data_IF_523183721892
#
_entry.id   IF_523183721892
#
_cell.length_a   1.000
_cell.length_b   1.000
_cell.length_c   1.000
_cell.angle_alpha   90.00
_cell.angle_beta   90.00
_cell.angle_gamma   90.00
#
_symmetry.space_group_name_H-M   'P 1'
#
loop_
_entity.id
_entity.type
_entity.pdbx_description
1 polymer ?
#
# COMPACT_ATOMS: atom_id res chain seq x y z
N UNK A 1 2.56 1.36 6.23
CA UNK A 1 1.34 0.75 6.24
C UNK A 1 1.89 -0.46 6.95
N UNK A 2 0.96 -1.22 8.15
CA UNK A 2 1.08 -2.65 8.60
C UNK A 2 0.11 -2.97 8.28
N UNK A 3 -0.28 -4.16 7.22
CA UNK A 3 -1.31 -4.69 6.50
C UNK A 3 -1.80 -5.95 7.27
N UNK A 4 -2.78 -6.17 7.61
CA UNK A 4 -3.05 -7.85 7.71
C UNK A 4 -3.25 -8.42 6.74
N UNK A 5 -3.43 -10.11 6.45
CA UNK A 5 -3.34 -10.65 5.91
C UNK A 5 -4.80 -11.16 4.81
N UNK A 6 -6.14 -9.48 5.25
CA UNK A 6 -7.14 -9.48 4.55
C UNK A 6 -7.07 -7.86 3.77
N UNK A 7 -6.00 -7.32 4.25
CA UNK A 7 -5.93 -6.01 3.77
C UNK A 7 -6.76 -4.83 4.56
N UNK A 8 -6.91 -4.95 5.35
CA UNK A 8 -8.39 -3.96 5.47
C UNK A 8 -7.92 -2.62 6.14
N UNK A 9 -6.77 -2.67 6.25
CA UNK A 9 -6.11 -0.90 6.76
C UNK A 9 -6.69 -0.18 5.22
N UNK A 10 -6.30 -1.36 3.87
CA UNK A 10 -6.69 -0.51 2.41
C UNK A 10 -7.96 0.06 2.52
N UNK A 11 -8.87 -0.74 2.86
CA UNK A 11 -10.40 -0.49 3.26
C UNK A 11 -11.11 0.50 3.67
N UNK A 12 -9.81 1.41 4.79
CA UNK A 12 -10.11 2.77 5.56
C UNK A 12 -9.70 4.10 5.00
N UNK A 13 -10.89 4.98 4.65
CA UNK A 13 -10.54 6.31 4.48
C UNK A 13 -8.96 6.65 4.87
N UNK A 14 -8.91 6.56 6.31
CA UNK A 14 -7.47 7.18 6.95
C UNK A 14 -6.50 6.66 6.37
N UNK A 15 -6.59 5.55 5.74
CA UNK A 15 -5.18 4.86 5.07
C UNK A 15 -5.22 5.11 3.49
N UNK A 16 -6.55 5.82 2.82
CA UNK A 16 -6.22 6.46 1.90
C UNK A 16 -5.67 7.77 2.33
N UNK A 17 -6.06 8.79 3.34
CA UNK A 17 -5.07 10.02 3.47
C UNK A 17 -3.27 9.44 3.78
N UNK A 18 -3.27 8.55 3.98
CA UNK A 18 -1.93 8.13 4.39
C UNK A 18 -0.94 7.86 3.24
N UNK A 19 -1.84 6.91 2.45
CA UNK A 19 -0.69 7.09 1.07
C UNK A 19 -0.96 8.18 0.31
N UNK A 20 -1.83 9.22 0.27
CA UNK A 20 -1.65 10.62 -0.64
C UNK A 20 -0.65 11.30 0.31
N UNK A 21 -0.64 10.97 1.45
CA UNK A 21 0.43 12.00 1.91
C UNK A 21 2.15 11.26 1.49
N UNK A 22 2.19 9.70 1.47
CA UNK A 22 3.07 9.25 1.23
C UNK A 22 3.77 9.56 -0.36
N UNK A 23 2.85 10.02 -1.07
CA UNK A 23 2.85 10.37 -2.50
C UNK A 23 3.90 11.71 -2.60
N UNK A 24 2.87 12.69 -1.93
CA UNK A 24 3.53 14.07 -1.82
C UNK A 24 4.73 13.87 -0.96
N UNK A 25 5.23 13.12 0.34
CA UNK A 25 6.13 13.41 0.45
C UNK A 25 7.31 12.76 0.25
N UNK A 26 7.22 11.45 -0.67
CA UNK A 26 7.71 11.31 -2.04
C UNK A 26 8.36 12.31 -2.89
N UNK A 27 7.17 13.48 -3.37
CA UNK A 27 7.73 14.38 -4.19
C UNK A 27 8.77 15.54 -3.72
N UNK A 28 8.74 16.01 -2.54
CA UNK A 28 9.01 16.75 -1.91
C UNK A 28 10.57 16.41 -0.94
N UNK A 29 10.46 15.14 -0.11
CA UNK A 29 11.49 14.69 -0.10
C UNK A 29 12.40 13.64 -0.83
N UNK A 30 13.17 13.49 -1.83
CA UNK A 30 13.86 12.47 -2.53
C UNK A 30 14.26 10.87 -1.81
N UNK A 31 14.80 11.45 -0.46
CA UNK A 31 15.14 10.67 1.01
C UNK A 31 14.08 9.88 1.27
N UNK A 32 12.89 10.20 1.43
CA UNK A 32 12.28 9.36 1.65
C UNK A 32 11.88 8.21 1.18
N UNK A 33 11.88 7.08 2.16
CA UNK A 33 11.93 5.60 1.63
C UNK A 33 10.65 5.13 0.83
N UNK A 34 9.48 6.30 1.32
CA UNK A 34 8.45 5.24 0.53
C UNK A 34 7.13 5.09 1.28
N UNK A 35 6.51 3.85 0.49
CA UNK A 35 5.43 3.57 1.39
C UNK A 35 5.56 2.00 1.42
N UNK A 36 5.80 1.42 2.56
CA UNK A 36 6.41 0.02 2.92
C UNK A 36 4.68 -0.79 3.92
N UNK A 37 4.94 -1.64 2.97
CA UNK A 37 4.01 -2.75 3.50
C UNK A 37 4.82 -3.70 4.40
N UNK A 38 3.89 -3.90 6.12
CA UNK A 38 4.64 -4.89 7.08
C UNK A 38 3.51 -5.79 7.27
N UNK A 39 4.15 -6.88 7.61
CA UNK A 39 3.20 -7.87 8.01
C UNK A 39 3.15 -8.49 9.52
N UNK A 40 2.81 -9.23 9.85
CA UNK A 40 3.23 -9.74 10.81
C UNK A 40 4.37 -10.43 11.03
N UNK A 41 5.05 -11.45 10.19
CA UNK A 41 6.26 -12.36 9.46
C UNK A 41 7.26 -10.94 9.27
N UNK A 42 6.92 -9.58 9.26
CA UNK A 42 7.91 -8.81 8.94
C UNK A 42 7.26 -7.76 7.96
N UNK A 43 8.68 -7.33 7.14
CA UNK A 43 8.59 -6.44 6.16
C UNK A 43 8.38 -6.60 5.18
N UNK A 44 7.12 -6.25 4.09
CA UNK A 44 7.20 -7.34 3.03
C UNK A 44 8.58 -6.56 1.97
N UNK A 45 8.42 -5.55 1.62
CA UNK A 45 9.63 -5.36 0.98
C UNK A 45 11.05 -5.71 1.16
N UNK A 46 11.46 -6.47 2.59
CA UNK A 46 12.75 -6.72 2.96
C UNK A 46 12.97 -8.51 2.41
N UNK A 47 12.19 -9.31 2.20
CA UNK A 47 12.01 -10.30 1.57
C UNK A 47 11.13 -11.29 3.20
N UNK A 48 9.56 -11.13 3.10
CA UNK A 48 9.58 -12.17 4.15
C UNK A 48 9.39 -13.58 4.02
N UNK A 49 9.37 -14.81 5.04
CA UNK A 49 9.86 -15.70 4.93
C UNK A 49 8.11 -16.37 4.92
N UNK A 50 7.57 -15.37 4.22
CA UNK A 50 5.92 -16.02 4.27
C UNK A 50 5.86 -15.67 2.86
N UNK A 51 6.08 -16.54 1.93
CA UNK A 51 6.17 -15.99 0.38
C UNK A 51 4.75 -16.35 0.03
N UNK A 52 3.53 -16.97 0.88
CA UNK A 52 2.16 -17.27 0.40
C UNK A 52 1.10 -16.41 1.00
N UNK A 53 1.65 -15.36 2.32
CA UNK A 53 1.43 -14.41 2.58
C UNK A 53 1.29 -12.90 2.11
N UNK A 54 2.63 -12.77 1.22
CA UNK A 54 2.48 -11.85 0.26
C UNK A 54 1.92 -12.02 -1.16
N UNK A 55 1.73 -13.10 -1.58
CA UNK A 55 0.63 -13.13 -2.59
C UNK A 55 -0.45 -13.17 -2.38
N UNK A 56 -0.85 -13.39 -1.19
CA UNK A 56 -2.46 -13.33 -0.68
C UNK A 56 -2.81 -11.48 -1.00
N UNK A 57 -1.68 -11.10 -0.26
CA UNK A 57 -2.41 -9.92 0.16
C UNK A 57 -1.83 -8.59 -0.97
N UNK A 58 -1.00 -9.13 -2.17
CA UNK A 58 -0.75 -8.63 -3.57
C UNK A 58 -2.04 -9.14 -4.27
N UNK A 59 -2.57 -10.20 -4.15
CA UNK A 59 -3.96 -10.75 -4.66
C UNK A 59 -5.42 -9.87 -3.82
N UNK A 60 -5.42 -9.43 -3.14
CA UNK A 60 -5.92 -8.92 -2.71
C UNK A 60 -6.21 -7.40 -2.62
N UNK A 61 -4.71 -6.50 -2.78
CA UNK A 61 -4.65 -5.30 -2.97
C UNK A 61 -4.79 -5.13 -4.53
N UNK A 62 -4.86 -5.72 -5.57
CA UNK A 62 -5.11 -6.11 -6.90
C UNK A 62 -6.67 -5.54 -7.23
N UNK A 63 -7.51 -6.26 -6.24
CA UNK A 63 -8.62 -5.72 -6.07
C UNK A 63 -9.54 -4.68 -5.44
N UNK A 64 -8.64 -4.03 -4.67
CA UNK A 64 -8.97 -2.86 -3.61
C UNK A 64 -9.04 -1.72 -4.65
N UNK A 65 -10.48 -1.05 -4.41
CA UNK A 65 -10.17 0.28 -4.70
C UNK A 65 -10.26 1.48 -3.96
N UNK A 66 -9.59 2.24 -3.52
CA UNK A 66 -9.31 3.37 -2.69
C UNK A 66 -10.78 4.03 -2.49
N UNK A 67 -11.58 4.46 -3.52
CA UNK A 67 -12.80 5.35 -3.30
C UNK A 67 -13.88 4.25 -2.98
N UNK A 68 -13.46 3.23 -2.22
CA UNK A 68 -14.41 2.33 -1.65
C UNK A 68 -14.25 2.22 -0.02
N UNK A 69 -13.02 2.92 0.15
CA UNK A 69 -12.85 2.97 1.36
C UNK A 69 -13.91 3.64 2.34
N UNK A 70 -13.97 3.02 3.86
CA UNK A 70 -15.17 3.41 4.37
C UNK A 70 -14.18 4.29 6.01
N UNK A 71 -14.99 5.05 7.01
CA UNK A 71 -14.70 5.95 7.81
C UNK A 71 -16.10 5.28 8.99
N UNK A 72 -15.84 5.24 9.78
CA UNK A 72 -16.54 5.20 11.10
C UNK A 72 -17.27 6.76 11.35
N UNK A 73 -16.19 8.00 10.46
CA UNK A 73 -16.82 9.29 10.99
C UNK A 73 -17.13 9.75 9.69
N UNK A 74 -18.82 10.27 8.90
CA UNK A 74 -18.68 10.50 7.75
C UNK A 74 -17.88 11.96 7.40
N UNK A 75 -18.01 12.60 8.35
CA UNK A 75 -17.30 13.82 7.94
C UNK A 75 -15.24 13.57 7.72
N UNK A 76 -15.00 12.77 8.21
CA UNK A 76 -13.71 12.19 7.93
C UNK A 76 -13.81 12.02 6.48
N UNK A 77 -14.60 10.82 6.47
CA UNK A 77 -14.60 10.16 5.25
C UNK A 77 -14.79 11.31 3.92
N UNK A 78 -15.73 12.52 3.89
CA UNK A 78 -16.07 13.23 2.93
C UNK A 78 -14.83 14.77 3.12
N UNK A 79 -13.96 14.69 3.84
CA UNK A 79 -12.99 15.06 3.88
C UNK A 79 -11.63 15.01 3.19
N UNK A 80 -11.42 13.61 3.81
CA UNK A 80 -9.90 12.89 2.81
C UNK A 80 -10.82 12.47 1.19
N UNK A 81 -11.71 12.18 0.93
CA UNK A 81 -12.78 11.85 -0.82
C UNK A 81 -12.22 13.01 -1.43
N UNK A 82 -12.51 14.65 -0.41
CA UNK A 82 -12.46 15.85 -1.21
C UNK A 82 -10.84 15.96 -1.51
N UNK A 83 -10.09 15.86 -0.30
CA UNK A 83 -8.68 15.85 -0.72
C UNK A 83 -7.82 15.21 -1.90
N UNK A 84 -8.83 13.71 -1.88
CA UNK A 84 -7.84 13.12 -3.02
C UNK A 84 -8.95 13.37 -4.21
N UNK A 85 -9.64 13.85 -4.44
CA UNK A 85 -10.45 14.38 -5.78
C UNK A 85 -9.55 15.41 -6.11
N UNK A 86 -9.21 16.66 -5.18
CA UNK A 86 -8.18 17.84 -5.44
C UNK A 86 -6.96 17.33 -5.79
N UNK A 87 -6.46 16.47 -5.41
CA UNK A 87 -4.88 16.24 -5.73
C UNK A 87 -5.09 15.72 -7.41
N UNK A 88 -3.69 15.77 -8.31
CA UNK A 88 -3.44 16.19 -9.94
C UNK A 88 -3.82 14.18 -10.24
N UNK A 89 -4.62 13.66 -10.58
CA UNK A 89 -4.67 12.30 -11.12
C UNK A 89 -5.58 11.49 -9.96
N UNK A 90 -6.40 12.33 -8.71
CA UNK A 90 -7.35 11.51 -8.13
C UNK A 90 -6.49 10.42 -7.33
N UNK A 91 -8.03 9.80 -7.83
CA UNK A 91 -8.11 8.43 -6.82
C UNK A 91 -7.56 6.96 -7.63
N UNK A 92 -7.07 7.71 -9.20
CA UNK A 92 -6.35 6.68 -10.22
C UNK A 92 -5.17 6.42 -10.14
N UNK A 93 -4.34 8.27 -9.52
CA UNK A 93 -2.80 8.18 -9.06
C UNK A 93 -2.73 7.37 -7.68
N UNK A 94 -3.64 7.54 -6.53
CA UNK A 94 -3.41 6.84 -5.93
C UNK A 94 -3.26 5.68 -6.08
N UNK A 95 -4.33 4.93 -6.28
CA UNK A 95 -5.15 3.57 -6.73
C UNK A 95 -3.01 2.78 -7.59
N UNK A 96 -2.68 3.61 -8.69
CA UNK A 96 -1.53 3.69 -9.26
C UNK A 96 -0.77 2.92 -8.30
N UNK A 97 -0.43 4.12 -7.35
CA UNK A 97 1.10 4.48 -6.50
C UNK A 97 0.80 2.85 -5.54
N UNK A 98 -0.50 2.33 -4.88
CA UNK A 98 -0.39 0.90 -4.03
C UNK A 98 -0.51 0.17 -4.97
N UNK A 99 -0.41 -0.04 -6.45
CA UNK A 99 -0.50 -1.19 -7.32
C UNK A 99 0.86 -1.46 -7.48
N UNK A 100 1.76 -0.50 -7.50
CA UNK A 100 3.63 -0.33 -7.76
C UNK A 100 3.74 -0.59 -6.56
N UNK A 101 3.26 -0.15 -5.60
CA UNK A 101 4.52 -0.32 -4.51
C UNK A 101 4.42 -1.65 -3.97
N UNK A 102 3.18 -2.36 -4.17
CA UNK A 102 2.46 -3.79 -3.99
C UNK A 102 3.65 -4.91 -4.93
N UNK A 103 3.69 -4.51 -6.00
CA UNK A 103 4.34 -4.95 -7.10
C UNK A 103 5.82 -5.13 -6.96
N UNK A 104 6.46 -3.91 -6.59
CA UNK A 104 7.55 -3.74 -6.33
C UNK A 104 8.63 -4.43 -4.73
N UNK A 105 7.01 -4.83 -3.80
CA UNK A 105 7.31 -4.99 -2.80
C UNK A 105 7.11 -7.34 -2.91
N UNK A 106 6.38 -7.65 -4.69
CA UNK A 106 6.72 -9.11 -4.60
C UNK A 106 7.70 -9.30 -5.38
N UNK A 107 8.34 -8.23 -6.12
CA UNK A 107 9.64 -8.26 -6.80
C UNK A 107 10.64 -8.27 -6.10
N UNK A 108 10.83 -7.84 -4.85
CA UNK A 108 11.43 -7.76 -4.02
C UNK A 108 12.11 -9.35 -3.04
N UNK A 109 10.51 -9.69 -2.40
CA UNK A 109 10.36 -11.02 -1.91
C UNK A 109 10.87 -12.19 -3.09
N UNK A 110 10.37 -12.49 -4.74
CA UNK A 110 11.02 -13.17 -5.51
C UNK A 110 12.20 -13.55 -5.69
N UNK A 111 13.20 -11.78 -5.64
CA UNK A 111 14.50 -11.73 -5.74
C UNK A 111 15.30 -12.54 -4.39
N UNK A 112 14.53 -12.12 -3.20
CA UNK A 112 15.14 -13.13 -1.77
C UNK A 112 15.08 -14.50 -2.36
N UNK A 113 14.06 -14.92 -2.41
CA UNK A 113 13.45 -16.45 -2.41
C UNK A 113 14.57 -16.82 -3.79
N UNK A 114 14.73 -16.24 -4.75
CA UNK A 114 15.68 -16.77 -5.70
C UNK A 114 17.23 -17.22 -5.14
N UNK A 115 17.37 -15.51 -4.28
CA UNK A 115 18.68 -15.39 -3.69
C UNK A 115 18.85 -16.95 -2.60
N UNK A 116 17.96 -17.08 -1.85
CA UNK A 116 18.09 -18.25 -0.59
C UNK A 116 18.17 -20.03 -1.41
N UNK A 117 17.53 -19.97 -2.72
CA UNK A 117 17.39 -21.02 -3.21
C UNK A 117 18.62 -21.35 -3.99
N UNK A 118 19.71 -20.34 -4.74
CA UNK A 118 21.18 -20.44 -5.30
C UNK A 118 21.95 -20.68 -4.02
N UNK A 119 22.02 -20.27 -3.07
CA UNK A 119 22.84 -20.51 -1.61
C UNK A 119 22.71 -22.12 -0.96
#
# INVERSE_FOLDING_TARGET
MVLDERVEPLRRSWCLFETLQSIILRQERPQFKGFVFCTSSGVLNYGAQAYDVAISIAKEVSTIRVENAKASVQADKDMIDNLVAAFPGGYECVNHFLGDNIKGALHAIRASFETDFES
#
